data_IF_811942842631
#
_entry.id   IF_811942842631
#
_cell.length_a   1.000
_cell.length_b   1.000
_cell.length_c   1.000
_cell.angle_alpha   90.00
_cell.angle_beta   90.00
_cell.angle_gamma   90.00
#
_symmetry.space_group_name_H-M   'P 1'
#
loop_
_entity.id
_entity.type
_entity.pdbx_description
1 polymer ?
#
# COMPACT_ATOMS: atom_id res chain seq x y z
N UNK A 1 3.37 1.05 7.53
CA UNK A 1 4.48 0.55 7.48
C UNK A 1 5.58 1.30 7.09
N UNK A 2 6.29 2.00 8.51
CA UNK A 2 7.37 2.84 8.36
C UNK A 2 8.60 3.12 6.82
N UNK A 3 8.94 4.25 6.44
CA UNK A 3 9.87 4.45 5.52
C UNK A 3 11.28 3.43 5.81
N UNK A 4 11.57 2.94 6.80
CA UNK A 4 12.48 2.39 7.36
C UNK A 4 12.42 0.95 6.73
N UNK A 5 11.33 0.70 6.85
CA UNK A 5 11.15 -1.14 7.12
C UNK A 5 10.16 -1.42 5.54
N UNK A 6 9.65 -0.14 4.31
CA UNK A 6 9.30 -0.24 3.66
C UNK A 6 10.29 -0.70 2.44
N UNK A 7 9.48 -1.79 1.34
CA UNK A 7 10.64 -2.11 0.12
C UNK A 7 10.36 -1.29 -1.10
N UNK A 8 9.35 0.06 -0.78
CA UNK A 8 9.03 0.84 -1.78
C UNK A 8 8.25 -0.04 -2.80
N UNK A 9 7.02 -1.00 -2.32
CA UNK A 9 6.46 -2.14 -3.20
C UNK A 9 5.73 -2.72 -2.08
N UNK A 10 4.77 -2.64 -2.75
CA UNK A 10 3.10 -3.91 -2.11
C UNK A 10 2.57 -4.78 -3.11
N UNK A 11 1.72 -5.65 -2.91
CA UNK A 11 0.74 -6.02 -3.80
C UNK A 11 -0.34 -6.52 -2.93
N UNK A 12 -1.56 -6.91 -3.98
CA UNK A 12 -2.59 -7.79 -3.63
C UNK A 12 -2.87 -8.44 -4.56
N UNK A 13 -3.41 -9.41 -4.35
CA UNK A 13 -4.33 -10.35 -4.66
C UNK A 13 -5.65 -10.64 -5.03
N UNK A 14 -6.32 -10.42 -5.54
CA UNK A 14 -8.07 -10.30 -5.80
C UNK A 14 -8.36 -11.95 -6.53
N UNK A 15 -8.97 -12.57 -6.05
CA UNK A 15 -9.11 -13.96 -6.70
C UNK A 15 -10.40 -14.48 -7.38
N UNK A 16 -11.17 -13.32 -7.24
CA UNK A 16 -12.76 -13.45 -7.51
C UNK A 16 -12.85 -12.65 -9.35
N UNK A 17 -11.42 -11.86 -9.20
CA UNK A 17 -11.37 -11.15 -10.65
C UNK A 17 -10.21 -11.14 -11.13
N UNK A 18 -9.07 -12.43 -10.32
CA UNK A 18 -8.23 -12.87 -11.07
C UNK A 18 -7.12 -12.14 -11.32
N UNK A 19 -6.73 -10.75 -10.30
CA UNK A 19 -6.44 -9.72 -11.00
C UNK A 19 -5.31 -9.59 -9.69
N UNK A 20 -3.57 -9.39 -9.87
CA UNK A 20 -2.67 -8.88 -8.81
C UNK A 20 -2.63 -7.37 -9.15
N UNK A 21 -2.85 -6.83 -8.28
CA UNK A 21 -2.23 -5.01 -8.28
C UNK A 21 -1.06 -5.15 -7.89
N UNK A 22 0.08 -4.52 -8.03
CA UNK A 22 1.16 -4.13 -7.77
C UNK A 22 1.30 -2.57 -7.53
N UNK A 23 1.99 -1.87 -6.67
CA UNK A 23 2.20 -0.79 -6.42
C UNK A 23 3.53 -0.48 -6.41
N UNK A 24 4.15 0.70 -6.61
CA UNK A 24 5.60 1.33 -6.26
C UNK A 24 5.41 2.62 -6.21
N UNK A 25 6.80 2.86 -5.17
CA UNK A 25 5.95 4.40 -5.10
C UNK A 25 7.75 5.19 -4.29
N UNK A 26 8.05 6.17 -4.14
CA UNK A 26 8.96 7.17 -4.02
C UNK A 26 8.91 6.60 -2.47
N UNK A 27 10.25 6.44 -1.82
CA UNK A 27 10.19 6.41 0.05
C UNK A 27 11.58 7.15 0.31
N UNK A 28 11.81 7.63 0.85
CA UNK A 28 13.35 8.32 1.63
C UNK A 28 13.18 8.07 2.91
N UNK A 29 13.80 6.82 3.57
CA UNK A 29 14.11 6.21 5.05
C UNK A 29 14.49 7.14 5.68
N UNK A 30 15.15 8.28 5.59
CA UNK A 30 15.48 9.30 6.21
C UNK A 30 14.54 10.80 6.67
N UNK A 31 13.89 10.92 5.97
CA UNK A 31 12.80 11.98 5.66
C UNK A 31 11.81 11.39 7.00
N UNK A 32 11.02 12.58 7.10
CA UNK A 32 9.73 12.72 8.12
C UNK A 32 8.40 12.16 7.68
N UNK A 33 7.89 11.37 8.16
CA UNK A 33 6.50 10.70 7.71
C UNK A 33 5.46 11.34 8.74
N UNK A 34 4.38 11.97 8.57
CA UNK A 34 3.23 12.19 9.37
C UNK A 34 2.60 11.39 9.83
N UNK A 35 2.13 11.12 11.33
CA UNK A 35 1.32 10.10 11.68
C UNK A 35 -0.29 10.32 10.93
N UNK A 36 -0.56 9.11 10.44
CA UNK A 36 -1.92 9.43 10.44
C UNK A 36 -3.32 8.90 11.12
N UNK A 37 -2.77 8.53 12.04
CA UNK A 37 -4.03 8.19 13.02
C UNK A 37 -4.75 9.58 13.33
N UNK A 38 -6.24 8.77 13.58
CA UNK A 38 -7.13 10.05 14.05
C UNK A 38 -6.67 10.08 16.27
N UNK A 39 -5.38 10.22 16.38
CA UNK A 39 -4.83 10.26 17.70
C UNK A 39 -4.03 11.62 18.37
N UNK A 40 -4.61 12.70 18.85
CA UNK A 40 -4.10 14.12 19.46
C UNK A 40 -2.78 13.82 20.42
N UNK A 41 -2.61 12.20 21.46
CA UNK A 41 -1.52 11.86 21.99
C UNK A 41 -0.58 11.48 20.97
N UNK A 42 -0.57 11.24 20.04
CA UNK A 42 0.75 10.93 19.31
C UNK A 42 1.33 11.52 18.82
N UNK A 43 3.01 11.14 18.51
CA UNK A 43 3.93 11.87 18.08
C UNK A 43 3.34 12.25 16.26
N UNK A 44 3.10 13.48 16.08
CA UNK A 44 2.71 13.87 14.28
C UNK A 44 3.84 13.43 13.48
N UNK A 45 4.77 13.40 13.87
CA UNK A 45 6.06 13.50 12.83
C UNK A 45 6.46 11.94 13.21
N UNK A 46 5.79 11.39 13.20
CA UNK A 46 6.35 9.41 13.16
C UNK A 46 5.36 8.50 12.71
N UNK A 47 5.03 8.70 11.73
CA UNK A 47 3.87 7.88 10.65
C UNK A 47 4.62 7.20 9.96
N UNK A 48 3.62 6.37 9.43
CA UNK A 48 4.16 5.18 8.12
C UNK A 48 4.03 6.23 6.71
N UNK A 49 5.49 5.06 5.88
CA UNK A 49 5.06 5.59 4.13
C UNK A 49 4.44 4.70 3.17
N UNK A 50 3.67 3.27 4.00
CA UNK A 50 3.31 2.68 3.11
C UNK A 50 1.93 2.27 4.38
N UNK A 51 0.67 2.19 4.01
CA UNK A 51 -0.34 1.69 4.17
C UNK A 51 -1.23 0.61 3.67
N UNK A 52 -1.77 -0.35 4.27
CA UNK A 52 -3.12 -1.20 3.71
C UNK A 52 -4.25 -1.09 4.61
N UNK A 53 -5.50 -1.19 4.11
CA UNK A 53 -6.48 -1.22 4.28
C UNK A 53 -7.60 -1.92 3.64
N UNK A 54 -7.99 -2.84 4.20
CA UNK A 54 -9.41 -4.28 3.73
C UNK A 54 -10.01 -3.88 4.74
N UNK A 55 -11.68 -3.18 4.16
CA UNK A 55 -12.69 -3.01 4.49
C UNK A 55 -13.56 -4.80 4.41
N UNK A 56 -14.04 -5.62 4.74
CA UNK A 56 -14.57 -6.84 4.87
C UNK A 56 -16.07 -6.40 4.42
N UNK A 57 -17.17 -7.19 4.17
CA UNK A 57 -18.22 -7.05 4.19
C UNK A 57 -19.08 -6.58 5.93
N UNK A 58 -19.87 -5.86 5.51
CA UNK A 58 -20.43 -4.88 6.69
C UNK A 58 -21.57 -5.95 6.92
N UNK A 59 -21.67 -7.00 8.56
CA UNK A 59 -23.19 -7.31 8.58
C UNK A 59 -24.34 -6.25 8.60
N UNK A 60 -24.78 -5.40 8.42
CA UNK A 60 -25.43 -4.23 7.95
C UNK A 60 -25.80 -3.04 7.28
N UNK A 61 -24.38 -3.42 6.29
CA UNK A 61 -24.39 -2.77 4.80
C UNK A 61 -24.56 -1.33 4.93
N UNK A 62 -23.71 -0.33 5.66
CA UNK A 62 -23.10 0.62 5.77
C UNK A 62 -21.83 1.30 6.62
N UNK A 63 -20.61 2.16 6.01
CA UNK A 63 -20.24 2.86 5.13
C UNK A 63 -19.02 2.61 4.16
N UNK A 64 -19.07 2.39 2.88
CA UNK A 64 -17.68 2.70 2.06
C UNK A 64 -17.81 1.43 1.14
N UNK A 65 -18.53 0.32 1.75
CA UNK A 65 -18.39 -1.35 0.74
C UNK A 65 -17.11 -1.74 0.87
N UNK A 66 -17.43 -3.12 0.11
CA UNK A 66 -15.94 -3.57 -0.02
C UNK A 66 -14.65 -2.44 -0.80
N UNK A 67 -14.28 -2.24 0.07
CA UNK A 67 -12.96 -0.92 0.00
C UNK A 67 -11.64 -1.87 0.33
N UNK A 68 -10.62 -1.79 -1.04
CA UNK A 68 -9.25 -2.26 -0.65
C UNK A 68 -8.64 -0.76 -0.99
N UNK A 69 -7.53 -0.22 -0.03
CA UNK A 69 -6.64 0.48 -0.28
C UNK A 69 -5.10 -0.31 0.07
N UNK A 70 -4.46 0.60 -0.88
CA UNK A 70 -2.99 0.67 -0.94
C UNK A 70 -2.42 1.55 -1.14
N UNK A 71 -2.09 2.50 0.29
CA UNK A 71 -1.33 4.16 -0.20
C UNK A 71 -0.23 3.94 0.30
N UNK A 72 0.51 5.03 -0.02
CA UNK A 72 1.75 6.02 -0.09
C UNK A 72 1.41 7.23 0.55
N UNK A 73 2.61 7.46 1.25
CA UNK A 73 2.61 8.54 1.35
C UNK A 73 3.84 9.93 0.77
N UNK A 74 3.45 10.60 0.79
CA UNK A 74 5.05 11.36 0.28
C UNK A 74 5.58 11.79 2.39
N UNK A 75 7.48 12.24 2.26
CA UNK A 75 7.28 13.09 3.07
C UNK A 75 6.73 14.44 4.02
N UNK A 76 6.90 14.90 5.02
CA UNK A 76 6.76 15.68 5.21
C UNK A 76 7.45 16.70 4.71
N UNK A 77 6.46 18.05 4.38
CA UNK A 77 7.52 19.40 3.87
C UNK A 77 7.21 20.29 4.41
N UNK A 78 7.94 21.18 4.73
CA UNK A 78 7.49 22.76 5.17
C UNK A 78 7.34 24.03 3.81
N UNK A 79 7.25 23.79 2.73
CA UNK A 79 7.31 24.26 1.92
C UNK A 79 6.74 25.81 1.87
N UNK A 80 7.71 26.36 0.88
CA UNK A 80 7.47 28.02 0.29
C UNK A 80 6.67 28.53 -0.31
N UNK A 81 6.15 29.78 -0.44
CA UNK A 81 6.00 30.24 -2.21
C UNK A 81 6.57 29.81 -3.22
N UNK A 82 6.17 29.22 -4.01
CA UNK A 82 6.93 28.59 -4.99
C UNK A 82 7.93 27.37 -5.22
N UNK A 83 7.79 26.80 -4.00
CA UNK A 83 8.65 25.45 -3.79
C UNK A 83 7.47 24.05 -3.82
N UNK A 84 7.96 23.33 -4.28
CA UNK A 84 6.76 22.14 -4.37
C UNK A 84 7.85 20.97 -3.96
N UNK A 85 6.93 19.52 -3.86
CA UNK A 85 6.86 18.34 -3.41
C UNK A 85 6.19 17.29 -4.18
N UNK A 86 7.23 16.39 -4.68
CA UNK A 86 6.38 15.56 -5.76
C UNK A 86 6.85 13.96 -5.21
N UNK A 87 5.92 13.37 -5.57
CA UNK A 87 5.41 11.97 -4.75
C UNK A 87 4.87 11.02 -6.29
N UNK A 88 5.82 9.93 -6.71
CA UNK A 88 5.04 9.62 -7.96
C UNK A 88 4.79 7.86 -6.87
N UNK A 89 3.76 7.56 -7.47
CA UNK A 89 2.49 6.23 -7.08
C UNK A 89 2.23 6.26 -8.17
N UNK A 90 3.00 4.48 -8.69
CA UNK A 90 2.60 4.04 -9.74
C UNK A 90 1.62 2.34 -9.58
N UNK A 91 0.68 2.35 -10.45
CA UNK A 91 -0.32 1.13 -9.85
C UNK A 91 -0.42 0.21 -11.34
N UNK A 92 -0.07 -1.26 -10.79
CA UNK A 92 -0.20 -1.98 -12.25
C UNK A 92 -0.84 -2.90 -12.12
N UNK A 93 -1.86 -3.19 -12.99
CA UNK A 93 -3.01 -4.40 -12.84
C UNK A 93 -2.24 -5.84 -13.80
N UNK A 94 -1.97 -6.44 -13.12
CA UNK A 94 -1.98 -8.02 -13.89
C UNK A 94 -3.14 -8.68 -13.95
N UNK A 95 -3.93 -9.17 -15.02
CA UNK A 95 -5.20 -9.98 -14.77
C UNK A 95 -4.94 -11.63 -15.78
N UNK A 96 -5.18 -12.03 -15.30
CA UNK A 96 -4.72 -13.80 -15.71
C UNK A 96 -4.64 -14.69 -14.84
N UNK A 97 -4.51 -15.81 -15.41
CA UNK A 97 -4.28 -17.14 -14.78
C UNK A 97 -3.52 -17.36 -13.36
N UNK A 98 -3.72 -17.88 -12.41
CA UNK A 98 -2.62 -18.00 -11.22
C UNK A 98 -1.31 -18.23 -11.78
N UNK A 99 -1.65 -19.82 -12.34
CA UNK A 99 -0.33 -20.03 -12.98
C UNK A 99 0.95 -18.91 -13.52
N UNK A 100 0.48 -18.13 -14.00
CA UNK A 100 0.70 -16.82 -15.12
C UNK A 100 1.25 -16.18 -13.88
N UNK A 101 0.21 -15.86 -13.70
CA UNK A 101 0.72 -13.96 -12.26
C UNK A 101 1.32 -14.62 -11.15
N UNK A 102 1.51 -15.85 -10.92
CA UNK A 102 2.43 -16.64 -9.44
C UNK A 102 3.90 -16.21 -9.73
N UNK A 103 4.42 -16.17 -10.91
CA UNK A 103 6.13 -15.87 -11.11
C UNK A 103 5.82 -14.26 -11.09
N UNK A 104 5.00 -13.37 -11.41
CA UNK A 104 5.46 -12.32 -11.30
C UNK A 104 5.16 -12.00 -9.68
N UNK A 105 4.47 -12.45 -9.46
CA UNK A 105 4.13 -12.22 -7.29
C UNK A 105 5.67 -12.52 -6.95
N UNK A 106 6.21 -13.73 -7.25
CA UNK A 106 7.59 -14.16 -6.77
C UNK A 106 8.58 -13.45 -7.19
N UNK A 107 8.29 -12.84 -8.11
CA UNK A 107 9.68 -12.34 -8.68
C UNK A 107 9.81 -10.27 -8.13
N UNK A 108 8.85 -10.15 -7.90
CA UNK A 108 8.58 -9.05 -7.33
C UNK A 108 8.39 -8.81 -6.18
N UNK A 109 7.68 -9.74 -5.30
CA UNK A 109 7.22 -9.92 -3.86
C UNK A 109 7.32 -10.93 -3.35
N UNK A 110 7.89 -11.79 -3.66
CA UNK A 110 8.87 -13.00 -2.50
C UNK A 110 7.92 -13.86 -2.23
N UNK A 111 6.88 -14.10 -2.78
CA UNK A 111 5.83 -14.67 -2.61
C UNK A 111 4.70 -15.42 -3.53
N UNK A 112 4.49 -16.44 -3.84
CA UNK A 112 3.92 -17.28 -4.86
C UNK A 112 2.06 -16.52 -4.39
N UNK A 113 1.52 -16.98 -5.40
CA UNK A 113 0.15 -16.75 -5.03
C UNK A 113 0.02 -17.76 -4.05
N UNK A 114 -0.34 -19.06 -4.64
CA UNK A 114 -0.93 -19.71 -3.40
C UNK A 114 -0.53 -19.54 -2.20
N UNK A 115 1.08 -19.24 -1.95
CA UNK A 115 1.24 -18.69 -0.48
C UNK A 115 0.81 -17.90 0.17
N UNK A 116 0.20 -16.66 -0.73
CA UNK A 116 -0.66 -15.41 0.30
C UNK A 116 -2.12 -16.07 0.29
N UNK A 117 -3.04 -16.57 -0.47
CA UNK A 117 -4.00 -17.15 -0.66
C UNK A 117 -4.18 -18.26 0.80
N UNK A 118 -3.22 -18.59 1.27
CA UNK A 118 -3.30 -19.91 1.76
C UNK A 118 -2.27 -19.89 3.43
N UNK A 119 -1.83 -18.35 3.55
CA UNK A 119 -0.91 -18.27 4.70
C UNK A 119 -1.81 -18.05 6.04
N UNK A 120 -2.44 -18.08 6.36
CA UNK A 120 -3.86 -18.16 7.17
C UNK A 120 -4.82 -19.18 7.29
#
# INVERSE_FOLDING_TARGET
MNAKRTKAIAGNYDPISKRLTVITFDVDPSAVYLNQEWNPARNPLTGDALNAYNDGPLEDGSIMGPFLELESCSPAAFLKPGESLSHVHNVYHFVGDEAVLSPVCEKLLGVSIHQVTTIF
#
